data_IF_696212964285
#
_entry.id   IF_696212964285
#
_cell.length_a   1.000
_cell.length_b   1.000
_cell.length_c   1.000
_cell.angle_alpha   90.00
_cell.angle_beta   90.00
_cell.angle_gamma   90.00
#
_symmetry.space_group_name_H-M   'P 1'
#
loop_
_entity.id
_entity.type
_entity.pdbx_description
1 polymer ?
#
# COMPACT_ATOMS: atom_id res chain seq x y z
N UNK A 1 -11.83 1.03 28.73
CA UNK A 1 -11.97 1.64 27.15
C UNK A 1 -10.85 1.03 26.60
N UNK A 2 -10.63 -0.15 26.38
CA UNK A 2 -9.28 -0.75 25.98
C UNK A 2 -10.09 -1.93 24.98
N UNK A 3 -9.81 -0.63 23.64
CA UNK A 3 -10.06 -1.35 21.98
C UNK A 3 -8.79 -2.22 21.41
N UNK A 4 -8.49 -3.45 21.93
CA UNK A 4 -7.70 -4.23 21.31
C UNK A 4 -6.65 -3.82 20.04
N UNK A 5 -5.22 -4.16 20.29
CA UNK A 5 -3.80 -4.45 19.63
C UNK A 5 -4.70 -5.82 18.96
N UNK A 6 -4.33 -6.65 18.10
CA UNK A 6 -4.33 -7.93 17.43
C UNK A 6 -3.49 -7.40 15.62
N UNK A 7 -2.37 -7.82 15.80
CA UNK A 7 -1.49 -8.33 15.13
C UNK A 7 -1.68 -9.46 14.62
N UNK A 8 -2.36 -9.49 13.51
CA UNK A 8 -2.53 -10.97 12.57
C UNK A 8 -1.57 -11.12 11.23
N UNK A 9 -0.35 -12.07 11.99
CA UNK A 9 0.13 -12.55 10.49
C UNK A 9 0.06 -14.03 10.56
N UNK A 10 -0.91 -14.28 9.41
CA UNK A 10 -1.34 -15.64 9.07
C UNK A 10 -0.62 -15.86 7.66
N UNK A 11 0.14 -16.88 7.46
CA UNK A 11 0.76 -17.66 6.45
C UNK A 11 0.08 -18.86 6.74
N UNK A 12 -0.66 -19.24 5.50
CA UNK A 12 -1.32 -20.80 5.72
C UNK A 12 -1.59 -20.62 4.22
N UNK A 13 -1.40 -22.05 3.50
CA UNK A 13 -1.79 -22.41 1.89
C UNK A 13 -1.97 -23.87 2.50
N UNK A 14 -3.57 -23.82 1.95
CA UNK A 14 -3.86 -24.79 1.86
C UNK A 14 -5.34 -24.86 0.37
N UNK A 15 -5.35 -25.79 -0.39
CA UNK A 15 -6.19 -25.91 -1.73
C UNK A 15 -7.20 -26.18 -1.17
N UNK A 16 -8.37 -25.92 -1.67
CA UNK A 16 -9.53 -26.35 -1.95
C UNK A 16 -10.28 -25.69 -2.99
N UNK A 17 -10.51 -26.45 -4.23
CA UNK A 17 -11.17 -25.97 -5.93
C UNK A 17 -12.63 -26.24 -5.21
N UNK A 18 -13.30 -24.82 -5.48
CA UNK A 18 -14.64 -24.72 -5.64
C UNK A 18 -14.43 -24.12 -6.93
N UNK A 19 -14.90 -23.90 -8.24
CA UNK A 19 -14.71 -23.47 -9.59
C UNK A 19 -16.35 -22.78 -9.38
N UNK A 20 -16.35 -21.51 -8.97
CA UNK A 20 -17.23 -20.14 -9.02
C UNK A 20 -16.97 -19.38 -10.13
N UNK A 21 -17.62 -19.60 -11.44
CA UNK A 21 -17.42 -18.54 -12.56
C UNK A 21 -17.18 -17.21 -11.95
N UNK A 22 -16.50 -16.60 -11.20
CA UNK A 22 -16.01 -15.35 -10.90
C UNK A 22 -15.05 -14.32 -11.96
N UNK A 23 -15.46 -13.47 -12.12
CA UNK A 23 -14.38 -12.76 -13.59
C UNK A 23 -13.01 -12.60 -12.71
N UNK A 24 -11.86 -12.94 -13.65
CA UNK A 24 -10.84 -13.57 -13.00
C UNK A 24 -9.86 -12.48 -11.81
N UNK A 25 -10.39 -13.06 -10.63
CA UNK A 25 -10.03 -12.75 -9.83
C UNK A 25 -8.84 -12.38 -9.83
N UNK A 26 -8.16 -10.90 -10.04
CA UNK A 26 -6.85 -10.68 -10.53
C UNK A 26 -5.96 -10.90 -8.53
N UNK A 27 -5.70 -11.91 -8.82
CA UNK A 27 -4.59 -12.60 -7.59
C UNK A 27 -4.00 -11.13 -6.68
N UNK A 28 -4.59 -11.22 -5.69
CA UNK A 28 -4.39 -10.04 -5.02
C UNK A 28 -2.81 -9.84 -4.53
N UNK A 29 -2.23 -8.97 -5.24
CA UNK A 29 -0.60 -8.27 -5.32
C UNK A 29 0.04 -8.68 -3.65
N UNK A 30 1.18 -9.36 -3.75
CA UNK A 30 1.63 -10.15 -1.97
C UNK A 30 2.11 -8.48 -1.44
N UNK A 31 1.91 -7.94 -0.22
CA UNK A 31 2.07 -7.30 0.44
C UNK A 31 3.26 -6.55 0.50
N UNK A 32 3.44 -5.52 0.32
CA UNK A 32 4.75 -4.43 0.19
C UNK A 32 5.04 -4.17 1.68
N UNK A 33 5.96 -4.83 1.95
CA UNK A 33 6.88 -4.51 3.26
C UNK A 33 7.56 -3.05 3.23
N UNK A 34 6.82 -1.83 3.48
CA UNK A 34 7.33 -0.94 3.26
C UNK A 34 8.70 -0.49 4.32
N UNK A 35 10.20 -0.32 4.40
CA UNK A 35 10.87 0.00 5.14
C UNK A 35 10.89 1.13 5.90
N UNK A 36 11.29 1.85 7.22
CA UNK A 36 10.84 2.60 7.56
C UNK A 36 12.02 4.08 6.99
N UNK A 37 12.72 3.89 6.50
CA UNK A 37 13.73 4.84 5.69
C UNK A 37 12.71 5.47 4.55
N UNK A 38 11.97 4.07 3.63
CA UNK A 38 11.22 4.53 2.73
C UNK A 38 9.79 5.16 2.98
N UNK A 39 9.34 5.21 4.54
CA UNK A 39 8.51 5.94 4.68
C UNK A 39 8.55 7.07 4.86
N UNK A 40 9.82 7.79 5.83
CA UNK A 40 10.18 9.06 6.08
C UNK A 40 10.35 9.72 4.63
N UNK A 41 10.46 9.02 4.00
CA UNK A 41 10.88 9.47 2.07
C UNK A 41 9.65 10.37 1.86
N UNK A 42 8.53 9.28 1.99
CA UNK A 42 7.19 9.00 1.11
C UNK A 42 6.64 10.32 2.06
N UNK A 43 6.72 10.51 3.08
CA UNK A 43 6.19 11.43 4.14
C UNK A 43 6.95 12.55 3.65
N UNK A 44 8.27 12.87 3.51
CA UNK A 44 8.61 14.08 3.39
C UNK A 44 8.45 14.83 1.62
N UNK A 45 8.04 13.56 0.74
CA UNK A 45 7.70 14.18 -0.92
C UNK A 45 5.94 14.99 -0.68
N UNK A 46 4.92 13.38 0.66
CA UNK A 46 4.03 14.04 0.35
C UNK A 46 3.84 15.62 1.11
N UNK A 47 4.86 16.13 2.25
CA UNK A 47 4.77 17.43 2.58
C UNK A 47 5.23 18.38 1.53
N UNK A 48 5.63 18.00 0.27
CA UNK A 48 6.03 18.89 -1.10
C UNK A 48 5.10 19.25 -1.99
N UNK A 49 4.23 17.99 -1.94
CA UNK A 49 3.41 17.42 -3.15
C UNK A 49 2.34 16.23 -2.15
N UNK A 50 1.30 17.04 -2.03
CA UNK A 50 0.57 15.80 -1.34
C UNK A 50 -0.63 15.43 -2.63
N UNK A 51 -0.06 15.60 -3.54
CA UNK A 51 -1.27 14.90 -5.11
C UNK A 51 0.31 15.11 -5.92
N UNK A 52 1.36 14.17 -6.15
CA UNK A 52 1.76 13.81 -7.17
C UNK A 52 1.11 13.78 -8.41
N UNK A 53 1.37 13.92 -9.58
CA UNK A 53 1.02 13.83 -11.17
C UNK A 53 1.77 12.21 -11.29
N UNK A 54 1.05 11.41 -12.22
CA UNK A 54 1.55 10.29 -12.24
C UNK A 54 3.19 10.33 -12.73
N UNK A 55 3.41 10.76 -13.88
CA UNK A 55 5.12 11.14 -13.84
C UNK A 55 5.96 11.36 -12.43
N UNK A 56 5.80 11.95 -11.37
CA UNK A 56 6.11 12.32 -10.29
C UNK A 56 5.84 10.90 -9.20
N UNK A 57 4.95 10.23 -9.66
CA UNK A 57 4.65 8.72 -8.53
C UNK A 57 5.80 8.12 -9.13
N UNK A 58 5.77 7.79 -10.29
CA UNK A 58 6.89 7.23 -11.52
C UNK A 58 8.58 7.55 -10.98
N UNK A 59 8.92 8.55 -10.88
CA UNK A 59 9.92 9.00 -10.47
C UNK A 59 10.09 8.74 -8.76
N UNK A 60 9.16 8.55 -8.10
CA UNK A 60 9.44 9.02 -6.70
C UNK A 60 9.69 6.82 -6.59
N UNK A 61 9.30 6.07 -7.43
CA UNK A 61 8.64 4.75 -7.26
C UNK A 61 10.31 4.29 -7.66
N UNK A 62 11.03 5.23 -8.86
CA UNK A 62 12.37 4.65 -9.10
C UNK A 62 13.30 4.78 -7.94
N UNK A 63 13.08 6.24 -7.88
CA UNK A 63 13.86 6.48 -6.11
C UNK A 63 13.63 5.43 -5.30
N UNK A 64 12.93 5.30 -4.57
CA UNK A 64 12.72 4.19 -3.61
C UNK A 64 13.02 2.95 -3.91
N UNK A 65 13.04 2.75 -5.16
CA UNK A 65 12.67 0.89 -5.55
C UNK A 65 11.55 0.00 -5.45
N UNK A 66 10.61 0.82 -5.61
CA UNK A 66 9.01 0.65 -5.10
C UNK A 66 8.27 0.17 -5.97
N UNK A 67 7.25 -0.25 -6.51
CA UNK A 67 6.26 -0.24 -7.35
C UNK A 67 5.51 1.13 -7.26
N UNK A 68 4.72 1.39 -8.57
CA UNK A 68 4.50 2.52 -8.66
C UNK A 68 2.70 2.15 -8.31
N UNK A 69 2.29 1.56 -8.04
CA UNK A 69 1.27 1.15 -7.77
C UNK A 69 1.14 1.33 -6.12
N UNK A 70 2.25 0.81 -5.29
CA UNK A 70 2.49 1.01 -4.33
C UNK A 70 2.17 2.09 -3.63
N UNK A 71 3.12 3.20 -4.27
CA UNK A 71 3.21 4.86 -4.36
C UNK A 71 2.21 5.44 -4.59
N UNK A 72 1.21 5.18 -5.31
CA UNK A 72 -0.15 5.35 -5.41
C UNK A 72 -0.79 5.06 -4.42
N UNK A 73 -1.15 4.07 -4.15
CA UNK A 73 -2.30 3.29 -2.88
C UNK A 73 -1.77 4.10 -1.72
N UNK A 74 -0.01 4.33 -1.76
CA UNK A 74 0.56 5.03 0.05
C UNK A 74 -0.05 6.32 -0.02
N UNK A 75 0.19 7.24 -1.38
CA UNK A 75 -0.60 8.84 -0.76
C UNK A 75 -2.03 8.59 -1.09
N UNK A 76 -2.87 7.68 -1.33
CA UNK A 76 -3.88 7.73 -1.19
C UNK A 76 -4.79 7.84 -0.13
N UNK A 77 -3.61 6.55 1.37
CA UNK A 77 -4.10 6.08 2.28
C UNK A 77 -3.60 7.00 3.35
N UNK A 78 -2.38 7.77 2.83
CA UNK A 78 -1.93 8.96 3.61
C UNK A 78 -2.83 9.88 3.51
N UNK A 79 -3.72 10.57 2.68
CA UNK A 79 -4.48 11.42 2.36
C UNK A 79 -5.72 10.97 3.46
N UNK A 80 -6.06 10.14 3.41
CA UNK A 80 -7.61 9.41 3.78
C UNK A 80 -7.04 9.12 5.45
N UNK A 81 -5.88 9.13 5.97
CA UNK A 81 -5.58 9.28 6.93
C UNK A 81 -5.79 10.88 7.83
N UNK A 82 -5.14 11.43 7.06
CA UNK A 82 -5.50 13.38 7.29
C UNK A 82 -6.84 13.66 7.34
N UNK A 83 -8.03 13.01 6.83
CA UNK A 83 -9.02 13.14 6.66
C UNK A 83 -9.73 12.59 7.76
N UNK A 84 -9.54 11.50 8.85
CA UNK A 84 -10.32 10.62 9.79
C UNK A 84 -9.85 11.80 11.16
N UNK A 85 -8.49 13.04 10.75
CA UNK A 85 -8.04 13.19 12.53
C UNK A 85 -9.42 14.77 12.05
#
# INVERSE_FOLDING_TARGET
>A
MNAFSTIVNSNNNESVQSKILLPPFKKRRKRTNLDTAQKLSLDTFFRIDPRPDNARMIEIATLLDLDHDVVRVWFCNRRQKLRKK
#
